data_IF_167591473896
#
_entry.id   IF_167591473896
#
_cell.length_a   1.000
_cell.length_b   1.000
_cell.length_c   1.000
_cell.angle_alpha   90.00
_cell.angle_beta   90.00
_cell.angle_gamma   90.00
#
_symmetry.space_group_name_H-M   'P 1'
#
loop_
_entity.id
_entity.type
_entity.pdbx_description
1 polymer ?
#
# COMPACT_ATOMS: atom_id res chain seq x y z
N UNK A 1 -28.00 29.35 -28.31
CA UNK A 1 -28.18 28.07 -26.99
C UNK A 1 -27.92 27.58 -28.56
N UNK A 2 -27.65 26.19 -28.17
CA UNK A 2 -28.15 25.32 -27.42
C UNK A 2 -27.15 24.79 -26.28
N UNK A 3 -27.61 24.34 -25.51
CA UNK A 3 -27.06 24.29 -24.21
C UNK A 3 -26.43 22.91 -23.44
N UNK A 4 -25.39 22.48 -24.26
CA UNK A 4 -25.36 21.06 -24.02
C UNK A 4 -24.34 20.85 -22.27
N UNK A 5 -25.03 19.98 -20.84
CA UNK A 5 -25.04 20.09 -20.04
C UNK A 5 -24.09 19.22 -19.91
N UNK A 6 -22.83 19.51 -19.03
CA UNK A 6 -22.04 18.43 -19.06
C UNK A 6 -22.34 17.89 -17.85
N UNK A 7 -23.36 16.46 -17.87
CA UNK A 7 -23.75 15.84 -16.85
C UNK A 7 -22.53 14.69 -16.59
N UNK A 8 -21.53 14.98 -16.03
CA UNK A 8 -20.81 13.82 -15.77
C UNK A 8 -19.31 13.99 -15.04
N UNK A 9 -19.16 13.26 -14.09
CA UNK A 9 -18.43 13.31 -13.18
C UNK A 9 -18.65 13.95 -11.76
N UNK A 10 -19.90 13.40 -11.02
CA UNK A 10 -19.54 13.70 -9.39
C UNK A 10 -19.15 12.56 -8.91
N UNK A 11 -17.87 12.40 -9.53
CA UNK A 11 -16.90 11.38 -8.53
C UNK A 11 -15.49 12.06 -8.16
N UNK A 12 -14.77 13.13 -8.93
CA UNK A 12 -13.70 13.64 -8.49
C UNK A 12 -13.48 14.44 -7.70
N UNK A 13 -14.13 14.49 -6.46
CA UNK A 13 -14.59 15.27 -5.45
C UNK A 13 -14.23 14.50 -4.63
N UNK A 14 -14.32 12.96 -3.67
CA UNK A 14 -13.88 11.90 -2.94
C UNK A 14 -12.76 11.55 -2.79
N UNK A 15 -11.83 11.74 -4.06
CA UNK A 15 -10.48 11.02 -4.18
C UNK A 15 -9.74 12.54 -3.86
N UNK A 16 -9.73 13.52 -3.03
CA UNK A 16 -8.90 14.21 -2.73
C UNK A 16 -8.94 14.22 -0.80
N UNK A 17 -9.71 13.64 -0.38
CA UNK A 17 -10.24 13.33 0.75
C UNK A 17 -9.28 12.49 1.75
N UNK A 18 -8.96 11.70 1.10
CA UNK A 18 -8.06 10.39 1.86
C UNK A 18 -6.71 9.62 0.88
N UNK A 19 -5.46 10.46 1.99
CA UNK A 19 -4.11 10.37 1.10
C UNK A 19 -4.13 8.70 0.31
N UNK A 20 -3.92 8.64 -0.72
CA UNK A 20 -3.73 7.28 -1.49
C UNK A 20 -2.48 6.77 -0.85
N UNK A 21 -2.65 5.09 0.01
CA UNK A 21 -0.84 5.08 0.29
C UNK A 21 -0.16 4.27 -0.88
N UNK A 22 1.36 4.46 -0.32
CA UNK A 22 2.36 4.36 -1.46
C UNK A 22 3.26 3.14 -0.80
N UNK A 23 3.11 2.25 -1.77
CA UNK A 23 4.03 1.01 -1.92
C UNK A 23 5.01 0.70 -2.82
N UNK A 24 5.67 0.09 -2.29
CA UNK A 24 7.71 -0.03 -2.90
C UNK A 24 7.38 -1.81 -3.36
N UNK A 25 7.43 -1.87 -4.80
CA UNK A 25 7.51 -3.05 -5.40
C UNK A 25 8.44 -3.37 -6.19
N UNK A 26 9.41 -4.40 -6.02
CA UNK A 26 10.33 -5.21 -6.60
C UNK A 26 10.26 -5.80 -7.45
N UNK A 27 10.54 -6.59 -8.44
CA UNK A 27 10.91 -7.42 -9.45
C UNK A 27 11.27 -8.62 -9.09
N UNK A 28 11.46 -9.15 -9.54
CA UNK A 28 12.43 -10.57 -8.91
C UNK A 28 13.35 -11.50 -10.49
N UNK A 29 13.05 -10.55 -11.67
CA UNK A 29 13.75 -11.20 -12.73
C UNK A 29 14.80 -10.19 -13.05
N UNK A 30 14.18 -8.85 -12.72
CA UNK A 30 15.46 -7.52 -13.28
C UNK A 30 15.94 -7.10 -12.26
N UNK A 31 15.61 -6.82 -11.21
CA UNK A 31 15.81 -6.70 -10.08
C UNK A 31 15.13 -5.24 -9.63
N UNK A 32 14.45 -4.32 -10.80
CA UNK A 32 13.92 -3.02 -11.04
C UNK A 32 13.10 -3.01 -9.62
N UNK A 33 13.47 -2.00 -8.81
CA UNK A 33 12.37 -1.32 -7.82
C UNK A 33 11.29 0.02 -8.32
N UNK A 34 10.89 0.09 -7.99
CA UNK A 34 9.74 1.25 -7.90
C UNK A 34 8.61 1.33 -6.90
N UNK A 35 7.94 3.02 -6.84
CA UNK A 35 7.10 2.96 -5.68
C UNK A 35 6.01 3.36 -6.55
N UNK A 36 4.70 2.89 -5.86
CA UNK A 36 3.25 3.51 -7.11
C UNK A 36 2.52 4.11 -5.75
N UNK A 37 1.45 4.29 -5.90
CA UNK A 37 0.29 5.37 -5.43
C UNK A 37 -1.23 3.97 -5.42
N UNK A 38 -1.57 3.52 -4.63
CA UNK A 38 -2.69 2.73 -4.73
C UNK A 38 -3.62 2.38 -3.75
N UNK A 39 -4.71 2.12 -4.26
CA UNK A 39 -5.75 1.65 -3.19
C UNK A 39 -5.63 0.59 -2.15
N UNK A 40 -6.02 0.15 -0.89
CA UNK A 40 -5.97 -0.97 0.06
C UNK A 40 -6.71 -2.14 -0.69
N UNK A 41 -7.40 -1.67 -1.57
CA UNK A 41 -8.71 -2.10 -2.15
C UNK A 41 -8.39 -2.73 -3.68
N UNK A 42 -7.65 -2.45 -3.99
CA UNK A 42 -6.96 -2.88 -5.38
C UNK A 42 -5.91 -4.01 -5.44
N UNK A 43 -6.00 -4.88 -6.30
CA UNK A 43 -5.36 -5.98 -6.87
C UNK A 43 -3.68 -5.34 -7.23
N UNK A 44 -2.66 -6.89 -6.48
CA UNK A 44 -1.78 -5.61 -6.17
C UNK A 44 -0.61 -6.24 -7.48
N UNK A 45 0.00 -5.15 -8.07
CA UNK A 45 0.98 -4.57 -9.38
C UNK A 45 1.63 -6.23 -9.33
N UNK A 46 1.66 -7.41 -10.40
CA UNK A 46 2.05 -8.55 -10.49
C UNK A 46 3.38 -8.06 -12.22
N UNK A 47 2.99 -7.48 -12.90
CA UNK A 47 3.95 -7.47 -14.10
C UNK A 47 4.85 -5.89 -13.48
N UNK A 48 6.28 -6.37 -13.86
CA UNK A 48 7.15 -5.53 -14.06
C UNK A 48 6.93 -4.08 -14.93
N UNK A 49 7.16 -2.74 -15.01
CA UNK A 49 6.95 -2.05 -16.08
C UNK A 49 8.59 -2.05 -16.83
N UNK A 50 9.57 -2.56 -16.42
CA UNK A 50 10.52 -2.46 -17.17
C UNK A 50 10.76 -3.73 -17.77
N UNK A 51 10.75 -4.99 -18.02
CA UNK A 51 10.54 -6.06 -18.56
C UNK A 51 9.12 -6.77 -18.73
N UNK A 52 8.53 -6.36 -18.09
CA UNK A 52 7.21 -7.17 -18.75
C UNK A 52 6.74 -8.35 -18.04
N UNK A 53 7.90 -9.16 -17.38
CA UNK A 53 7.57 -10.56 -16.82
C UNK A 53 6.24 -10.09 -15.05
N UNK A 54 5.73 -11.68 -15.29
CA UNK A 54 5.03 -11.26 -14.32
C UNK A 54 5.61 -11.69 -12.75
N UNK A 55 6.78 -11.19 -12.40
CA UNK A 55 7.42 -11.06 -11.41
C UNK A 55 7.74 -10.16 -10.28
N UNK A 56 6.69 -9.42 -10.05
CA UNK A 56 6.54 -8.25 -9.26
C UNK A 56 6.40 -8.84 -8.04
N UNK A 57 6.56 -8.68 -6.92
CA UNK A 57 6.26 -8.25 -5.01
C UNK A 57 6.47 -7.00 -4.51
N UNK A 58 5.16 -7.42 -3.75
CA UNK A 58 5.22 -6.08 -2.73
C UNK A 58 6.47 -6.21 -1.87
N UNK A 59 7.02 -4.81 -1.57
CA UNK A 59 8.43 -4.92 -0.58
C UNK A 59 8.28 -4.42 1.23
N UNK A 60 8.28 -5.14 1.85
CA UNK A 60 7.69 -4.77 3.38
C UNK A 60 9.35 -4.90 3.94
N UNK A 61 9.36 -3.13 4.47
CA UNK A 61 10.73 -3.04 5.16
C UNK A 61 10.30 -3.36 6.91
N UNK A 62 11.18 -3.93 7.47
CA UNK A 62 10.90 -4.01 8.58
C UNK A 62 10.92 -2.91 9.36
N UNK A 63 10.09 -2.39 10.04
CA UNK A 63 9.40 -1.46 10.96
C UNK A 63 9.59 -1.47 11.95
N UNK A 64 10.71 -1.15 13.01
CA UNK A 64 10.55 -1.17 14.67
C UNK A 64 9.12 -1.40 15.15
N UNK A 65 8.76 -2.14 16.13
CA UNK A 65 7.73 -2.17 16.60
C UNK A 65 7.72 -1.50 18.47
N UNK A 66 6.97 -0.41 18.46
CA UNK A 66 7.36 -0.22 19.78
C UNK A 66 6.22 -0.22 20.88
N UNK A 67 6.12 -1.18 22.01
CA UNK A 67 5.51 -1.19 22.48
C UNK A 67 5.13 -0.02 23.96
N UNK A 68 4.10 1.28 23.71
CA UNK A 68 3.81 2.08 24.55
C UNK A 68 3.15 1.46 25.77
N UNK A 69 3.74 0.20 26.27
CA UNK A 69 2.35 0.04 27.83
C UNK A 69 3.06 -0.08 29.54
N UNK A 70 2.76 0.42 30.38
CA UNK A 70 3.02 0.16 31.57
C UNK A 70 2.92 -1.23 31.69
N UNK A 71 3.26 -2.33 31.50
CA UNK A 71 2.31 -3.88 32.14
C UNK A 71 3.07 -4.54 31.44
N UNK A 72 4.17 -5.02 30.35
CA UNK A 72 4.76 -5.98 30.07
C UNK A 72 5.95 -6.54 30.95
N UNK A 73 5.11 -7.34 32.05
CA UNK A 73 5.57 -8.00 33.31
C UNK A 73 4.82 -9.19 33.08
N UNK A 74 5.09 -10.02 32.60
CA UNK A 74 4.62 -12.08 32.57
C UNK A 74 5.76 -11.98 33.60
N UNK A 75 5.63 -11.82 34.88
CA UNK A 75 6.18 -12.72 36.17
C UNK A 75 5.72 -13.88 35.97
N UNK A 76 6.54 -14.81 35.49
CA UNK A 76 6.32 -16.40 35.83
C UNK A 76 6.78 -16.62 37.00
N UNK A 77 6.25 -16.66 38.28
CA UNK A 77 6.45 -17.36 39.69
C UNK A 77 6.35 -18.75 38.93
N UNK A 78 6.93 -19.57 38.97
CA UNK A 78 7.15 -21.12 38.81
C UNK A 78 7.81 -21.93 39.98
N UNK A 79 6.68 -21.22 40.64
CA UNK A 79 6.83 -22.34 42.21
C UNK A 79 6.78 -23.44 42.25
N UNK A 80 7.61 -24.57 41.89
CA UNK A 80 7.66 -25.76 42.92
C UNK A 80 9.57 -25.88 42.96
#
# INVERSE_FOLDING_TARGET
MPKRGFHRARIIDTLWRNPLPTYHYRCKNCGYDFTEQQSFTDDPITVCPKCSQEQVHKVYSAVPIEFKGHGFYRTDKSSK
#
